data_IF_712492764959
#
_entry.id   IF_712492764959
#
_cell.length_a   1.000
_cell.length_b   1.000
_cell.length_c   1.000
_cell.angle_alpha   90.00
_cell.angle_beta   90.00
_cell.angle_gamma   90.00
#
_symmetry.space_group_name_H-M   'P 1'
#
loop_
_entity.id
_entity.type
_entity.pdbx_description
1 polymer ?
#
# COMPACT_ATOMS: atom_id res chain seq x y z
N UNK A 1 2.07 12.42 -23.21
CA UNK A 1 0.50 12.13 -23.38
C UNK A 1 0.80 11.36 -21.32
N UNK A 2 0.57 12.26 -20.50
CA UNK A 2 0.33 11.30 -19.43
C UNK A 2 -0.97 10.67 -18.86
N UNK A 3 -0.82 9.36 -19.11
CA UNK A 3 -1.47 8.37 -18.35
C UNK A 3 -1.93 8.55 -17.10
N UNK A 4 -2.99 7.83 -16.74
CA UNK A 4 -3.37 7.53 -15.33
C UNK A 4 -2.48 6.67 -14.68
N UNK A 5 -2.14 5.85 -15.55
CA UNK A 5 -0.79 4.73 -15.13
C UNK A 5 0.52 5.49 -15.11
N UNK A 6 0.94 6.55 -15.89
CA UNK A 6 2.19 7.53 -15.79
C UNK A 6 2.27 8.08 -14.17
N UNK A 7 1.28 8.75 -13.38
CA UNK A 7 1.29 9.49 -12.32
C UNK A 7 1.53 8.57 -11.29
N UNK A 8 0.71 6.93 -11.42
CA UNK A 8 0.73 5.90 -10.44
C UNK A 8 2.12 5.22 -10.51
N UNK A 9 2.71 4.77 -11.48
CA UNK A 9 4.11 4.58 -11.71
C UNK A 9 5.13 5.31 -10.77
N UNK A 10 4.70 7.12 -11.49
CA UNK A 10 5.82 7.66 -10.41
C UNK A 10 5.69 8.23 -9.45
N UNK A 11 4.40 7.85 -8.68
CA UNK A 11 4.22 7.91 -7.14
C UNK A 11 4.32 6.93 -6.12
N UNK A 12 4.76 5.59 -7.22
CA UNK A 12 4.82 4.01 -6.44
C UNK A 12 6.83 4.37 -6.19
N UNK A 13 7.51 5.17 -7.25
CA UNK A 13 8.72 5.04 -7.82
C UNK A 13 9.10 5.89 -6.68
N UNK A 14 8.48 6.92 -6.66
CA UNK A 14 8.76 8.31 -5.53
C UNK A 14 8.64 7.71 -4.08
N UNK A 15 7.79 6.48 -3.83
CA UNK A 15 7.42 6.08 -2.24
C UNK A 15 6.39 6.84 -1.59
N UNK A 16 5.61 8.07 -2.46
CA UNK A 16 4.32 8.74 -1.82
C UNK A 16 3.36 7.54 -1.25
N UNK A 17 2.99 6.41 -1.10
CA UNK A 17 2.14 5.45 -0.62
C UNK A 17 2.70 5.42 0.91
N UNK A 18 3.75 5.01 1.06
CA UNK A 18 4.92 4.62 1.83
C UNK A 18 4.66 5.96 3.16
N UNK A 19 4.92 6.82 2.41
CA UNK A 19 5.02 8.45 3.35
C UNK A 19 3.23 9.14 3.62
N UNK A 20 2.21 8.26 2.84
CA UNK A 20 0.85 8.19 3.17
C UNK A 20 0.89 7.67 4.27
N UNK A 21 0.80 6.26 3.94
CA UNK A 21 0.63 5.28 5.25
C UNK A 21 1.13 5.75 6.59
N UNK A 22 2.41 6.23 6.42
CA UNK A 22 3.24 6.54 7.69
C UNK A 22 2.44 7.79 8.29
N UNK A 23 1.92 8.83 7.45
CA UNK A 23 1.18 9.67 8.02
C UNK A 23 -0.71 9.66 8.78
N UNK A 24 -1.08 8.51 7.97
CA UNK A 24 -2.37 8.08 8.35
C UNK A 24 -2.05 7.62 9.47
N UNK A 25 -1.13 6.65 9.64
CA UNK A 25 -0.97 6.08 10.94
C UNK A 25 -0.61 6.69 12.42
N UNK A 26 0.54 8.09 11.86
CA UNK A 26 0.80 8.57 12.86
C UNK A 26 -0.47 9.69 13.64
N UNK A 27 -1.96 10.09 12.68
CA UNK A 27 -2.92 10.66 12.85
C UNK A 27 -3.46 9.74 13.77
N UNK A 28 -4.28 8.58 13.35
CA UNK A 28 -4.98 7.53 13.90
C UNK A 28 -4.79 7.17 15.57
N UNK A 29 -3.20 7.06 15.36
CA UNK A 29 -2.58 6.62 16.98
C UNK A 29 -2.42 8.21 17.65
N UNK A 30 -2.22 9.27 17.47
CA UNK A 30 -2.94 10.25 18.09
C UNK A 30 -4.13 10.29 18.78
N UNK A 31 -4.94 10.11 17.41
CA UNK A 31 -6.45 10.85 17.62
C UNK A 31 -6.43 9.52 18.63
N UNK A 32 -6.15 8.49 18.83
CA UNK A 32 -6.18 7.13 20.00
C UNK A 32 -5.95 7.43 21.06
N UNK A 33 -4.68 8.79 21.25
CA UNK A 33 -4.21 8.58 22.36
C UNK A 33 -2.65 7.64 22.67
N UNK A 34 -2.27 6.97 21.33
CA UNK A 34 -1.30 6.56 21.78
C UNK A 34 0.34 6.83 21.15
N UNK A 35 1.09 6.20 21.33
CA UNK A 35 2.50 7.37 20.65
C UNK A 35 2.15 6.63 19.37
N UNK A 36 2.48 7.82 18.65
CA UNK A 36 2.51 8.20 17.20
C UNK A 36 3.35 7.45 16.28
N UNK A 37 4.53 7.28 16.69
CA UNK A 37 5.56 6.64 16.39
C UNK A 37 5.61 5.03 17.17
N UNK A 38 4.78 3.96 17.32
CA UNK A 38 4.60 2.58 18.10
C UNK A 38 5.91 1.76 17.32
N UNK A 39 6.12 1.16 18.43
CA UNK A 39 7.62 0.25 18.29
C UNK A 39 7.70 -1.17 17.71
N UNK A 40 6.10 -1.29 17.65
CA UNK A 40 5.71 -2.25 16.80
C UNK A 40 4.28 -1.93 15.94
N UNK A 41 4.42 -2.69 14.70
CA UNK A 41 3.57 -2.56 13.62
C UNK A 41 2.83 -4.15 13.28
N UNK A 42 1.60 -3.99 12.94
CA UNK A 42 1.05 -5.34 11.92
C UNK A 42 0.91 -5.27 10.94
N UNK A 43 1.94 -5.60 9.95
CA UNK A 43 1.49 -5.43 8.73
C UNK A 43 0.99 -6.73 8.14
N UNK A 44 -0.06 -6.86 7.10
CA UNK A 44 -0.97 -7.56 6.92
C UNK A 44 -1.00 -7.85 5.37
N UNK A 45 -0.60 -8.71 4.37
CA UNK A 45 -1.17 -8.78 3.06
C UNK A 45 -2.23 -9.58 2.33
N UNK A 46 -3.33 -8.37 2.17
CA UNK A 46 -4.60 -8.86 1.91
C UNK A 46 -4.57 -9.04 0.24
N UNK A 47 -4.66 -10.23 -0.21
CA UNK A 47 -4.76 -10.67 -1.87
C UNK A 47 -5.95 -10.53 -1.93
N UNK A 48 -6.14 -9.74 -3.13
CA UNK A 48 -7.20 -9.16 -4.14
C UNK A 48 -7.36 -9.93 -5.15
N UNK A 49 -8.87 -10.38 -5.47
CA UNK A 49 -9.10 -11.42 -6.69
C UNK A 49 -8.76 -10.47 -7.89
N UNK A 50 -7.93 -11.07 -9.37
CA UNK A 50 -7.38 -10.10 -10.34
C UNK A 50 -9.11 -10.32 -11.02
N UNK A 51 -9.44 -9.39 -12.09
CA UNK A 51 -10.54 -9.11 -12.52
C UNK A 51 -10.26 -10.56 -13.77
N UNK A 52 -11.65 -11.39 -14.02
CA UNK A 52 -11.21 -12.54 -15.00
C UNK A 52 -10.56 -12.34 -16.35
N UNK A 53 -11.01 -11.32 -16.36
CA UNK A 53 -9.85 -10.54 -18.14
C UNK A 53 -8.54 -10.84 -17.79
N UNK A 54 -8.24 -11.22 -16.73
CA UNK A 54 -6.45 -11.09 -16.95
C UNK A 54 -5.88 -12.66 -17.11
N UNK A 55 -5.54 -13.26 -17.59
CA UNK A 55 -5.31 -14.40 -17.81
C UNK A 55 -4.70 -14.78 -16.62
N UNK A 56 -4.63 -16.42 -16.09
CA UNK A 56 -4.05 -16.35 -14.83
C UNK A 56 -2.59 -16.52 -14.79
N UNK A 57 -1.88 -16.91 -16.32
CA UNK A 57 -0.13 -16.85 -16.21
C UNK A 57 -0.18 -14.58 -16.19
N UNK A 58 -0.66 -14.51 -15.93
CA UNK A 58 -0.09 -12.80 -15.43
C UNK A 58 -0.42 -12.55 -13.92
N UNK A 59 -1.07 -13.53 -13.03
CA UNK A 59 -1.35 -13.48 -11.89
C UNK A 59 -0.69 -14.08 -10.83
N UNK A 60 -0.36 -12.57 -10.27
CA UNK A 60 1.05 -13.23 -9.19
C UNK A 60 0.81 -12.94 -7.84
N UNK A 61 0.62 -14.17 -7.11
CA UNK A 61 0.46 -14.09 -5.33
C UNK A 61 1.82 -14.07 -4.99
N UNK A 62 1.94 -12.91 -4.42
CA UNK A 62 3.28 -12.46 -3.19
C UNK A 62 2.92 -13.62 -2.18
N UNK A 63 3.47 -15.00 -2.18
CA UNK A 63 3.76 -15.59 -0.94
C UNK A 63 4.44 -15.39 -0.17
N UNK A 64 4.59 -13.99 -0.15
CA UNK A 64 5.28 -13.73 1.49
C UNK A 64 4.72 -13.76 2.59
N UNK A 65 5.63 -14.49 3.47
CA UNK A 65 5.85 -14.90 4.63
C UNK A 65 6.43 -13.82 5.50
#
# INVERSE_FOLDING_TARGET
METVYGYFAAWQKDGIFDQLDGLLRRLVCEAEGRDAEPSACVLDAQSIKTSANVPAAGQGIDAGK
#
